data_IF_192722087215
#
_entry.id   IF_192722087215
#
_cell.length_a   1.000
_cell.length_b   1.000
_cell.length_c   1.000
_cell.angle_alpha   90.00
_cell.angle_beta   90.00
_cell.angle_gamma   90.00
#
_symmetry.space_group_name_H-M   'P 1'
#
loop_
_entity.id
_entity.type
_entity.pdbx_description
1 polymer ?
#
# COMPACT_ATOMS: atom_id res chain seq x y z
N UNK A 1 26.79 7.77 -20.49
CA UNK A 1 25.29 7.59 -20.82
C UNK A 1 24.16 8.60 -20.44
N UNK A 2 23.14 9.49 -21.00
CA UNK A 2 22.32 10.77 -20.61
C UNK A 2 21.37 10.13 -19.90
N UNK A 3 21.02 9.00 -20.05
CA UNK A 3 19.98 8.60 -19.56
C UNK A 3 20.14 6.88 -18.66
N UNK A 4 19.19 6.29 -17.73
CA UNK A 4 19.38 5.73 -16.63
C UNK A 4 17.93 5.14 -15.94
N UNK A 5 17.34 3.87 -16.89
CA UNK A 5 16.26 3.75 -16.30
C UNK A 5 16.85 2.93 -14.82
N UNK A 6 15.87 3.19 -13.56
CA UNK A 6 16.41 2.38 -12.39
C UNK A 6 15.11 1.97 -11.60
N UNK A 7 14.25 2.09 -12.17
CA UNK A 7 12.74 1.60 -11.84
C UNK A 7 11.67 1.56 -12.65
N UNK A 8 10.88 0.39 -12.13
CA UNK A 8 9.43 -0.34 -12.95
C UNK A 8 8.63 0.38 -12.07
N UNK A 9 7.43 0.86 -12.99
CA UNK A 9 5.81 1.34 -11.89
C UNK A 9 4.77 -0.01 -12.23
N UNK A 10 4.17 -1.05 -11.60
CA UNK A 10 3.29 -1.67 -11.96
C UNK A 10 2.08 -1.09 -11.14
N UNK A 11 0.48 -1.27 -12.12
CA UNK A 11 -0.45 -0.48 -11.08
C UNK A 11 -1.23 -2.17 -11.02
N UNK A 12 -1.39 -2.04 -9.67
CA UNK A 12 -2.07 -3.79 -9.79
C UNK A 12 -3.78 -3.82 -9.61
N UNK A 13 -4.00 -2.79 -9.04
CA UNK A 13 -5.76 -2.29 -8.63
C UNK A 13 -6.09 -1.00 -8.69
N UNK A 14 -7.05 -0.40 -8.92
CA UNK A 14 -7.69 1.33 -8.60
C UNK A 14 -7.93 1.18 -7.41
N UNK A 15 -8.92 2.62 -7.37
CA UNK A 15 -9.69 2.99 -6.55
C UNK A 15 -10.64 2.20 -5.89
N UNK A 16 -10.92 2.48 -4.36
CA UNK A 16 -12.74 1.66 -3.82
C UNK A 16 -13.81 2.52 -4.17
N UNK A 17 -13.55 3.75 -4.53
CA UNK A 17 -14.80 4.50 -4.68
C UNK A 17 -15.41 3.96 -6.35
N UNK A 18 -14.55 3.24 -6.77
CA UNK A 18 -14.81 2.53 -8.26
C UNK A 18 -15.45 1.12 -8.00
N UNK A 19 -15.28 0.41 -6.83
CA UNK A 19 -15.17 -0.64 -6.61
C UNK A 19 -13.88 -1.65 -7.48
N UNK A 20 -13.13 -0.55 -7.18
CA UNK A 20 -11.67 -1.53 -8.08
C UNK A 20 -10.53 -1.52 -7.30
N UNK A 21 -10.54 -1.57 -6.09
CA UNK A 21 -9.39 -2.13 -5.19
C UNK A 21 -9.62 -3.32 -4.84
N UNK A 22 -8.68 -3.89 -5.17
CA UNK A 22 -8.87 -5.66 -4.85
C UNK A 22 -8.50 -5.85 -3.02
N UNK A 23 -9.80 -6.44 -2.86
CA UNK A 23 -9.87 -6.73 -1.36
C UNK A 23 -9.73 -8.02 -1.32
N UNK A 24 -9.23 -8.29 0.13
CA UNK A 24 -9.26 -9.70 1.05
C UNK A 24 -10.86 -10.22 1.72
N UNK A 25 -11.64 -9.17 1.85
CA UNK A 25 -12.96 -9.52 2.38
C UNK A 25 -14.00 -8.28 0.73
N UNK A 26 -15.25 -9.03 0.76
CA UNK A 26 -15.98 -7.90 -0.12
C UNK A 26 -15.90 -6.50 0.30
N UNK A 27 -16.71 -5.49 -0.26
CA UNK A 27 -17.41 -4.58 -0.24
C UNK A 27 -18.84 -5.08 0.38
N UNK A 28 -19.00 -3.81 1.26
CA UNK A 28 -19.99 -4.06 2.75
C UNK A 28 -21.51 -3.37 1.56
N UNK A 29 -21.30 -2.21 0.67
CA UNK A 29 -22.33 -2.35 -0.16
C UNK A 29 -23.13 -2.79 -0.78
N UNK A 30 -22.74 -4.30 -1.13
CA UNK A 30 -23.64 -5.06 -1.65
C UNK A 30 -23.08 -5.49 -3.27
N UNK A 31 -21.76 -4.93 -3.46
CA UNK A 31 -21.48 -4.55 -5.08
C UNK A 31 -20.98 -6.11 -5.09
N UNK A 32 -21.39 -7.30 -6.18
CA UNK A 32 -21.59 -8.77 -6.33
C UNK A 32 -20.17 -8.70 -7.57
N UNK A 33 -20.01 -7.93 -8.31
CA UNK A 33 -18.73 -7.80 -8.92
C UNK A 33 -17.32 -8.28 -8.35
N UNK A 34 -16.53 -9.27 -9.67
CA UNK A 34 -15.50 -9.73 -9.24
C UNK A 34 -14.21 -8.65 -9.59
N UNK A 35 -14.11 -8.19 -8.46
CA UNK A 35 -12.26 -7.17 -8.47
C UNK A 35 -11.47 -8.32 -8.89
N UNK A 36 -10.61 -7.81 -10.26
CA UNK A 36 -9.38 -8.60 -10.74
C UNK A 36 -7.87 -7.73 -10.72
N UNK A 37 -7.14 -8.03 -10.13
CA UNK A 37 -5.51 -7.32 -10.24
C UNK A 37 -5.44 -6.32 -11.94
N UNK A 38 -4.93 -5.91 -12.16
CA UNK A 38 -4.90 -5.32 -13.75
C UNK A 38 -3.59 -6.38 -14.66
N UNK A 39 -2.90 -7.42 -13.74
CA UNK A 39 -2.30 -8.50 -14.47
C UNK A 39 -2.34 -9.51 -13.88
N UNK A 40 -2.52 -10.74 -14.60
CA UNK A 40 -2.47 -11.90 -13.92
C UNK A 40 -1.62 -11.83 -12.54
N UNK A 41 -1.42 -12.99 -11.17
CA UNK A 41 -0.40 -12.47 -10.80
C UNK A 41 0.06 -13.56 -11.04
N UNK A 42 0.50 -14.71 -11.85
CA UNK A 42 2.01 -15.13 -12.17
C UNK A 42 2.52 -14.20 -12.87
N UNK A 43 1.97 -13.98 -13.95
CA UNK A 43 2.84 -12.52 -14.93
C UNK A 43 3.27 -11.59 -14.00
N UNK A 44 2.48 -10.95 -12.75
CA UNK A 44 2.93 -9.88 -12.02
C UNK A 44 4.51 -10.44 -11.07
N UNK A 45 4.08 -11.28 -10.55
CA UNK A 45 5.54 -12.35 -10.29
C UNK A 45 6.54 -12.28 -11.29
N UNK A 46 6.63 -12.64 -12.25
CA UNK A 46 7.61 -12.90 -13.10
C UNK A 46 8.33 -11.78 -13.20
N UNK A 47 7.30 -10.64 -13.53
CA UNK A 47 7.69 -9.30 -14.10
C UNK A 47 8.88 -8.73 -12.81
N UNK A 48 7.94 -8.63 -11.41
CA UNK A 48 8.94 -8.84 -10.13
C UNK A 48 10.12 -8.67 -10.21
N UNK A 49 10.37 -10.35 -10.02
CA UNK A 49 11.33 -11.23 -10.01
C UNK A 49 12.62 -10.54 -11.39
N UNK A 50 12.31 -10.39 -12.26
CA UNK A 50 13.03 -10.35 -13.39
C UNK A 50 13.77 -8.95 -13.10
N UNK A 51 12.62 -7.79 -13.27
CA UNK A 51 13.10 -6.54 -12.50
C UNK A 51 14.32 -6.12 -11.10
N UNK A 52 13.84 -7.06 -10.44
CA UNK A 52 14.52 -7.36 -9.34
C UNK A 52 16.33 -7.55 -9.91
N UNK A 53 15.98 -9.20 -10.40
CA UNK A 53 17.35 -9.41 -11.06
C UNK A 53 17.73 -8.74 -11.97
N UNK A 54 17.61 -7.74 -12.94
CA UNK A 54 18.41 -6.94 -13.25
C UNK A 54 18.34 -5.40 -12.43
N UNK A 55 18.32 -5.36 -11.18
CA UNK A 55 18.57 -4.72 -10.38
C UNK A 55 17.63 -2.98 -10.08
N UNK A 56 17.02 -3.36 -10.76
CA UNK A 56 15.37 -2.38 -10.69
C UNK A 56 14.88 -2.11 -9.94
N UNK A 57 14.23 -1.19 -8.92
CA UNK A 57 13.65 -0.76 -8.03
C UNK A 57 11.80 -1.04 -8.72
N UNK A 58 11.18 -1.66 -8.26
CA UNK A 58 10.02 -1.77 -8.24
C UNK A 58 8.83 -1.28 -7.28
N UNK A 59 7.93 -0.38 -7.92
CA UNK A 59 6.92 0.29 -7.65
C UNK A 59 5.42 -0.10 -7.92
N UNK A 60 4.76 -0.67 -7.15
CA UNK A 60 3.68 -1.42 -7.07
C UNK A 60 2.20 -0.87 -6.78
N UNK A 61 1.66 0.15 -7.38
CA UNK A 61 0.68 0.76 -6.96
C UNK A 61 -0.64 -0.29 -6.03
N UNK A 62 -1.00 0.13 -4.98
CA UNK A 62 -1.94 -1.30 -4.23
C UNK A 62 -2.31 -0.45 -3.04
N UNK A 63 -3.63 -0.48 -3.57
CA UNK A 63 -4.54 0.28 -2.53
C UNK A 63 -5.50 -0.73 -1.67
N UNK A 64 -5.95 -1.67 -2.30
CA UNK A 64 -6.67 -2.43 -1.24
C UNK A 64 -5.67 -3.68 -0.82
N UNK A 65 -5.85 -4.46 0.73
CA UNK A 65 -5.52 -5.29 1.32
C UNK A 65 -5.00 -6.59 1.16
N UNK A 66 -5.67 -7.06 -0.23
CA UNK A 66 -5.41 -8.06 -1.16
C UNK A 66 -4.26 -7.64 -2.59
N UNK A 67 -3.84 -6.33 -2.85
CA UNK A 67 -3.08 -6.17 -3.37
C UNK A 67 -1.85 -5.88 -2.79
N UNK A 68 -2.05 -5.39 -1.85
CA UNK A 68 -1.12 -4.91 -0.77
C UNK A 68 -0.10 -6.67 -0.49
N UNK A 69 -1.19 -7.52 -0.11
CA UNK A 69 -0.60 -8.54 0.40
C UNK A 69 0.04 -9.51 -0.51
N UNK A 70 -0.46 -9.39 -2.15
CA UNK A 70 -0.13 -10.16 -2.99
C UNK A 70 1.24 -9.26 -3.51
N UNK A 71 1.04 -8.02 -3.78
CA UNK A 71 2.28 -7.00 -4.03
C UNK A 71 3.67 -7.99 -2.44
N UNK A 72 3.70 -7.75 -1.47
CA UNK A 72 4.30 -8.53 0.00
C UNK A 72 4.87 -9.94 -1.07
N UNK A 73 4.26 -10.40 -1.56
CA UNK A 73 3.88 -11.91 -1.92
C UNK A 73 4.73 -11.75 -3.03
N UNK A 74 5.06 -11.37 -4.11
CA UNK A 74 5.90 -11.06 -4.93
C UNK A 74 7.33 -10.62 -4.85
N UNK A 75 7.30 -9.16 -4.04
CA UNK A 75 9.13 -9.19 -3.34
C UNK A 75 9.45 -9.78 -2.57
N UNK A 76 8.78 -11.10 -1.94
CA UNK A 76 9.29 -12.14 -1.10
C UNK A 76 9.87 -12.91 -2.04
N UNK A 77 9.06 -13.67 -2.59
CA UNK A 77 9.22 -14.50 -3.60
C UNK A 77 10.87 -13.75 -4.63
N UNK A 78 10.74 -12.91 -5.33
CA UNK A 78 12.18 -11.89 -5.66
C UNK A 78 13.28 -12.26 -4.81
N UNK A 79 12.93 -12.14 -3.20
CA UNK A 79 14.09 -11.51 -2.41
C UNK A 79 14.92 -13.43 -2.22
N UNK A 80 13.87 -14.05 -2.53
CA UNK A 80 14.63 -16.02 -2.10
C UNK A 80 15.10 -16.16 -3.70
N UNK A 81 14.63 -15.55 -4.99
CA UNK A 81 15.16 -15.85 -5.87
C UNK A 81 16.44 -15.07 -6.43
N UNK A 82 16.65 -13.87 -5.62
CA UNK A 82 17.44 -12.76 -6.21
C UNK A 82 18.32 -13.02 -4.49
N UNK A 83 18.93 -13.41 -4.08
CA UNK A 83 19.23 -13.16 -2.87
C UNK A 83 20.48 -11.82 -2.47
N UNK A 84 21.39 -12.15 -3.23
CA UNK A 84 21.98 -11.04 -3.06
C UNK A 84 21.85 -9.58 -3.45
N UNK A 85 20.51 -9.00 -3.77
CA UNK A 85 20.00 -7.97 -4.61
C UNK A 85 19.83 -6.60 -3.60
N UNK A 86 20.42 -5.44 -3.92
CA UNK A 86 20.37 -4.44 -3.18
C UNK A 86 18.71 -4.10 -2.79
N UNK A 87 17.71 -3.96 -2.70
CA UNK A 87 16.16 -3.59 -2.71
C UNK A 87 15.91 -2.32 -2.21
N UNK A 88 14.80 -1.53 -2.80
CA UNK A 88 13.83 -0.32 -2.48
C UNK A 88 12.81 -0.53 -2.65
N UNK A 89 12.27 -1.54 -2.85
CA UNK A 89 11.26 -1.97 -3.64
C UNK A 89 9.82 -0.75 -2.54
N UNK A 90 8.89 -0.31 -2.96
CA UNK A 90 7.81 0.53 -2.55
C UNK A 90 6.38 -0.22 -2.98
N UNK A 91 5.73 -0.19 -2.64
CA UNK A 91 3.82 -0.45 -2.41
C UNK A 91 3.51 1.17 -2.36
N UNK A 92 2.92 1.85 -3.49
CA UNK A 92 2.46 3.03 -3.37
C UNK A 92 1.19 2.39 -2.88
N UNK A 93 0.17 3.85 -2.14
CA UNK A 93 -0.82 4.35 -1.69
C UNK A 93 -1.01 3.20 -0.49
N UNK A 94 -1.52 2.33 -0.86
CA UNK A 94 -1.47 1.31 0.74
C UNK A 94 -2.83 1.85 1.72
N UNK A 95 -3.40 1.90 0.72
CA UNK A 95 -4.73 2.59 1.76
C UNK A 95 -5.28 1.50 2.78
N UNK A 96 -4.88 0.71 2.61
CA UNK A 96 -5.75 -0.80 3.27
C UNK A 96 -4.34 -1.49 3.36
N UNK A 97 -4.30 -1.84 5.05
CA UNK A 97 -3.37 -2.90 4.91
C UNK A 97 -3.67 -3.85 5.83
N UNK A 98 -3.67 -5.14 6.22
CA UNK A 98 -3.90 -6.47 6.98
C UNK A 98 -3.08 -6.25 7.82
N UNK A 99 -3.21 -6.40 8.83
CA UNK A 99 -2.36 -6.73 10.07
C UNK A 99 -1.63 -8.02 10.17
N UNK A 100 -1.74 -8.59 9.23
CA UNK A 100 -0.23 -9.62 9.24
C UNK A 100 0.30 -9.30 7.97
N UNK A 101 0.09 -8.10 7.43
CA UNK A 101 1.26 -7.58 6.48
C UNK A 101 1.97 -6.51 6.92
N UNK A 102 1.38 -5.80 8.36
CA UNK A 102 2.61 -4.97 8.73
C UNK A 102 4.20 -5.21 8.81
N UNK A 103 4.64 -6.60 9.58
CA UNK A 103 5.35 -6.88 10.03
C UNK A 103 6.44 -7.00 8.68
N UNK A 104 5.77 -7.37 7.53
CA UNK A 104 6.39 -8.08 6.45
C UNK A 104 7.02 -6.62 5.62
N UNK A 105 6.47 -5.80 5.57
CA UNK A 105 6.98 -4.26 5.58
C UNK A 105 8.36 -4.32 5.54
N UNK A 106 8.56 -4.24 7.15
CA UNK A 106 10.13 -4.21 7.77
C UNK A 106 10.74 -5.37 7.74
N UNK A 107 10.31 -6.79 7.74
CA UNK A 107 10.85 -8.15 7.35
C UNK A 107 11.83 -7.69 5.74
N UNK A 108 11.03 -7.46 5.14
CA UNK A 108 11.35 -7.32 3.40
C UNK A 108 11.90 -6.32 3.30
N UNK A 109 12.02 -4.92 4.12
CA UNK A 109 13.09 -3.87 3.84
C UNK A 109 11.77 -3.19 2.68
N UNK A 110 9.99 -3.44 2.60
CA UNK A 110 9.74 -2.67 1.75
C UNK A 110 9.27 -1.44 2.66
N UNK A 111 9.11 -0.14 1.19
CA UNK A 111 8.83 1.25 1.81
C UNK A 111 7.50 1.21 1.23
N UNK A 112 6.38 1.55 2.36
CA UNK A 112 5.07 1.93 2.18
C UNK A 112 5.22 3.63 1.63
N UNK A 113 4.54 3.81 0.79
CA UNK A 113 5.02 4.90 -0.03
C UNK A 113 2.95 5.95 0.27
N UNK A 114 2.46 6.42 1.11
CA UNK A 114 1.66 7.28 1.30
C UNK A 114 1.43 8.21 0.73
N UNK A 115 0.56 8.29 -0.36
CA UNK A 115 0.21 9.92 -0.54
C UNK A 115 -0.80 10.46 0.05
N UNK A 116 -0.29 11.68 0.61
CA UNK A 116 -1.04 12.60 1.69
C UNK A 116 -2.00 13.68 0.85
N UNK A 117 -2.11 13.66 -0.47
CA UNK A 117 -3.45 14.21 -0.85
C UNK A 117 -4.22 12.99 -0.74
N UNK A 118 -4.22 11.62 -1.15
CA UNK A 118 -5.22 10.83 -1.05
C UNK A 118 -5.37 10.23 0.29
N UNK A 119 -4.72 10.55 1.00
CA UNK A 119 -4.50 10.15 2.71
C UNK A 119 -5.30 11.17 3.71
N UNK A 120 -5.13 12.35 2.92
CA UNK A 120 -6.28 13.54 3.67
C UNK A 120 -7.64 13.39 3.15
N UNK A 121 -8.80 12.79 4.08
CA UNK A 121 -10.01 12.79 3.70
C UNK A 121 -10.48 14.20 3.07
N UNK A 122 -11.18 14.81 2.28
CA UNK A 122 -12.01 15.60 1.96
C UNK A 122 -13.40 15.58 2.97
N UNK A 123 -13.96 16.31 2.88
CA UNK A 123 -15.27 16.31 3.43
C UNK A 123 -16.27 16.00 2.33
N UNK A 124 -17.06 14.47 3.25
CA UNK A 124 -17.50 13.62 2.43
C UNK A 124 -16.79 12.50 1.69
N UNK A 125 -15.51 12.98 1.89
CA UNK A 125 -14.72 11.42 1.30
C UNK A 125 -14.74 9.66 2.29
N UNK A 126 -14.83 10.03 3.64
CA UNK A 126 -14.97 9.13 4.76
C UNK A 126 -16.17 8.58 4.85
N UNK A 127 -17.16 9.63 4.90
CA UNK A 127 -18.74 9.54 4.48
C UNK A 127 -19.04 8.15 3.16
N UNK A 128 -18.76 8.22 2.24
CA UNK A 128 -17.98 7.23 0.46
C UNK A 128 -17.78 6.29 1.42
N UNK A 129 -17.00 6.31 2.36
CA UNK A 129 -15.86 5.25 2.27
C UNK A 129 -16.26 4.25 3.21
N UNK A 130 -17.26 5.23 3.97
CA UNK A 130 -17.96 4.30 5.45
C UNK A 130 -19.27 3.56 4.62
N UNK A 131 -19.57 4.02 2.84
CA UNK A 131 -20.58 3.40 2.62
C UNK A 131 -19.93 1.96 1.86
N UNK A 132 -19.10 2.26 1.95
CA UNK A 132 -18.20 1.25 0.42
C UNK A 132 -17.59 -0.09 1.44
N UNK A 133 -17.43 0.24 3.34
CA UNK A 133 -16.92 -0.53 4.31
C UNK A 133 -17.49 -0.52 5.23
N UNK A 134 -17.44 -1.80 6.57
CA UNK A 134 -17.78 -1.57 7.66
C UNK A 134 -16.62 -0.51 8.52
N UNK A 135 -16.99 0.33 9.55
CA UNK A 135 -16.47 0.96 10.20
C UNK A 135 -15.26 0.44 11.07
N UNK A 136 -15.38 -1.01 11.76
CA UNK A 136 -14.44 -1.55 11.89
C UNK A 136 -13.40 -2.05 10.79
N UNK A 137 -13.27 -2.15 9.60
CA UNK A 137 -12.02 -2.33 8.94
C UNK A 137 -11.92 -1.37 8.63
N UNK A 138 -12.39 0.18 8.59
CA UNK A 138 -12.03 1.28 7.78
C UNK A 138 -11.09 1.78 9.30
N UNK A 139 -11.27 1.66 10.23
CA UNK A 139 -10.36 1.63 11.69
C UNK A 139 -9.38 0.99 11.79
N UNK A 140 -9.45 -0.43 11.34
CA UNK A 140 -8.59 -1.36 11.00
C UNK A 140 -7.67 -1.03 10.41
N UNK A 141 -7.99 -0.94 9.09
CA UNK A 141 -7.05 -1.08 8.26
C UNK A 141 -6.71 0.23 7.24
N UNK A 142 -7.37 1.13 7.25
CA UNK A 142 -7.28 2.42 6.26
C UNK A 142 -6.83 3.44 7.29
N UNK A 143 -5.17 3.63 5.87
CA UNK A 143 -4.08 4.68 6.05
C UNK A 143 -3.37 3.84 7.75
N UNK A 144 -3.13 3.11 8.29
CA UNK A 144 -2.54 2.05 8.54
C UNK A 144 -1.02 3.11 8.83
N UNK A 145 -0.42 3.08 8.24
CA UNK A 145 0.71 3.70 7.94
C UNK A 145 0.37 5.51 8.74
N UNK A 146 -0.46 5.77 9.57
CA UNK A 146 -0.92 7.08 10.33
C UNK A 146 -0.69 6.90 11.37
N UNK A 147 -0.87 5.63 11.88
CA UNK A 147 -0.96 4.64 13.19
C UNK A 147 0.21 3.69 13.85
N UNK A 148 1.05 3.40 12.51
CA UNK A 148 2.14 2.84 12.44
C UNK A 148 3.86 3.56 12.29
N UNK A 149 3.41 5.17 11.77
CA UNK A 149 4.51 6.02 11.77
C UNK A 149 4.96 6.38 13.26
N UNK A 150 5.61 6.35 13.40
CA UNK A 150 6.52 6.47 14.45
C UNK A 150 7.48 7.56 14.04
N UNK A 151 7.75 8.92 14.67
CA UNK A 151 8.66 9.76 14.36
C UNK A 151 9.97 9.14 14.23
N UNK A 152 11.01 8.93 13.51
CA UNK A 152 12.44 8.70 14.03
C UNK A 152 13.23 9.52 14.71
N UNK A 153 14.42 9.33 15.06
CA UNK A 153 15.46 9.62 15.69
C UNK A 153 16.00 11.30 15.37
N UNK A 154 15.22 11.54 14.00
CA UNK A 154 14.74 13.34 14.00
C UNK A 154 13.95 14.39 13.76
N UNK A 155 12.86 13.49 14.61
CA UNK A 155 11.73 14.40 15.09
C UNK A 155 11.88 15.13 16.04
N UNK A 156 11.93 16.65 16.03
CA UNK A 156 12.16 17.23 17.78
C UNK A 156 11.39 16.33 18.77
N UNK A 157 11.78 16.23 19.92
CA UNK A 157 10.79 15.58 20.96
C UNK A 157 9.53 16.62 21.52
N UNK A 158 8.44 16.41 20.95
CA UNK A 158 6.93 17.02 21.31
C UNK A 158 6.62 17.87 20.21
N UNK A 159 7.28 17.66 19.16
CA UNK A 159 6.41 17.81 17.94
C UNK A 159 5.54 17.07 17.87
N UNK A 160 3.82 17.48 17.82
CA UNK A 160 2.55 17.40 17.00
C UNK A 160 2.89 17.39 16.02
N UNK A 161 2.29 16.27 15.26
CA UNK A 161 2.26 16.16 13.54
C UNK A 161 1.75 17.04 13.39
N UNK A 162 2.14 18.09 12.28
CA UNK A 162 1.27 19.08 12.08
C UNK A 162 0.35 18.89 10.80
N UNK A 163 -0.19 17.25 10.98
CA UNK A 163 -1.10 17.19 9.65
C UNK A 163 -1.99 16.25 10.74
N UNK A 164 -1.94 16.05 11.62
CA UNK A 164 -3.28 14.71 12.38
C UNK A 164 -4.88 16.06 13.05
N UNK A 165 -5.17 16.47 12.53
CA UNK A 165 -6.55 17.28 12.52
C UNK A 165 -7.52 16.43 13.36
N UNK A 166 -7.33 15.06 13.47
CA UNK A 166 -8.34 13.96 13.79
C UNK A 166 -8.02 12.76 15.10
N UNK A 167 -6.73 13.47 16.19
CA UNK A 167 -7.25 13.33 17.56
C UNK A 167 -7.80 13.52 18.03
N UNK A 168 -8.43 12.84 19.09
CA UNK A 168 -9.79 13.06 20.25
C UNK A 168 -9.72 14.25 20.66
N UNK A 169 -8.22 14.74 20.87
CA UNK A 169 -7.68 16.30 21.60
C UNK A 169 -7.54 17.48 20.48
N UNK A 170 -7.55 17.49 19.27
CA UNK A 170 -7.92 18.68 18.86
C UNK A 170 -9.42 19.20 18.39
N UNK A 171 -10.30 18.55 19.41
CA UNK A 171 -11.49 19.38 19.70
C UNK A 171 -11.64 20.52 21.00
#
# INVERSE_FOLDING_TARGET
GFFRAGSVKLIMNLVPEAHQAWLLEPYCDGYEGEVKPVFPIEEMREIVAAADRLGLQMNMVTIGDRAVHEGLNAYELATRENPEMLRRHTLEHTELIADEDLERFVTLGVTADFNPMVSYPEEGHMEHLEGLFDTERLNARYHRGRTSWRPGPWWPPGATTPWCPWTPSCR
#
